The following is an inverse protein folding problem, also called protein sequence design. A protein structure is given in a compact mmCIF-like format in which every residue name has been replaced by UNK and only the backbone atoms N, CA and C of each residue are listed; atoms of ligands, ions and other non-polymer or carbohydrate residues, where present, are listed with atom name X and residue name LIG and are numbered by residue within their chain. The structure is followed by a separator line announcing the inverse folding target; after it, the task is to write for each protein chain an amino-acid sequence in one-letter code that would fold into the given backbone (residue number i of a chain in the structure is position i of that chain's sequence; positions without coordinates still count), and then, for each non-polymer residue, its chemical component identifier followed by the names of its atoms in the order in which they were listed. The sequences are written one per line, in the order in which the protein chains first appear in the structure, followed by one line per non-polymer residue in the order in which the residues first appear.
data_IF_183589835037
#
_entry.id   IF_183589835037
#
_cell.length_a   1.000
_cell.length_b   1.000
_cell.length_c   1.000
_cell.angle_alpha   90.00
_cell.angle_beta   90.00
_cell.angle_gamma   90.00
#
_symmetry.space_group_name_H-M   'P 1'
#
loop_
_entity.id
_entity.type
_entity.pdbx_description
1 polymer ?
#
# COMPACT_ATOMS: atom_id res chain seq x y z
N UNK A 1 -9.34 10.27 0.40
CA UNK A 1 -8.25 10.20 -0.06
C UNK A 1 -7.51 9.63 -0.98
N UNK A 2 -7.47 9.44 -2.27
CA UNK A 2 -6.18 8.12 -3.02
C UNK A 2 -4.82 8.40 -2.19
N UNK A 3 -3.93 7.64 -2.57
CA UNK A 3 -2.73 7.30 -2.44
C UNK A 3 -2.60 7.78 -3.45
N UNK A 4 -0.85 8.54 -4.24
CA UNK A 4 -0.59 9.25 -5.01
C UNK A 4 -0.02 7.55 -6.13
N UNK A 5 0.10 8.12 -7.12
CA UNK A 5 0.74 7.37 -8.06
C UNK A 5 2.16 7.35 -7.37
N UNK A 6 2.56 6.12 -7.95
CA UNK A 6 4.32 6.04 -8.05
C UNK A 6 4.69 5.51 -8.84
N UNK A 7 5.74 5.60 -9.33
CA UNK A 7 6.91 4.80 -10.48
C UNK A 7 7.87 4.57 -9.81
N UNK A 8 8.79 3.69 -9.98
CA UNK A 8 9.94 2.85 -9.47
C UNK A 8 10.80 2.15 -10.96
N UNK A 9 11.91 2.22 -10.52
CA UNK A 9 13.10 1.83 -11.66
C UNK A 9 12.69 0.39 -10.85
N UNK A 10 12.74 -0.62 -12.14
CA UNK A 10 13.72 -2.13 -11.35
C UNK A 10 14.53 -2.52 -10.95
N UNK A 11 14.30 -3.14 -9.89
CA UNK A 11 15.45 -3.30 -8.91
C UNK A 11 16.01 -2.78 -7.45
N UNK A 12 15.01 -1.19 -7.99
CA UNK A 12 15.07 -0.68 -6.97
C UNK A 12 14.12 -0.85 -5.68
N UNK A 13 14.15 0.19 -4.51
CA UNK A 13 13.21 -0.35 -3.35
C UNK A 13 12.26 1.12 -3.09
N UNK A 14 10.85 0.53 -2.85
CA UNK A 14 9.52 1.04 -3.01
C UNK A 14 8.86 1.35 -1.65
N UNK A 15 8.68 2.27 -1.00
CA UNK A 15 8.02 2.17 0.21
C UNK A 15 6.71 3.06 0.10
N UNK A 16 5.33 2.27 0.10
CA UNK A 16 3.95 2.76 0.65
C UNK A 16 3.52 3.11 1.42
N UNK A 17 3.06 4.20 1.94
CA UNK A 17 2.94 4.54 3.10
C UNK A 17 1.57 4.98 2.70
N UNK A 18 0.35 4.36 3.93
CA UNK A 18 -1.05 4.75 3.99
C UNK A 18 -0.99 5.47 5.00
N UNK A 19 -1.08 6.88 4.38
CA UNK A 19 -1.71 8.41 5.34
C UNK A 19 -3.52 7.63 6.23
N UNK A 20 -3.19 7.40 7.07
CA UNK A 20 -4.31 6.77 7.47
C UNK A 20 -4.36 8.16 9.05
N UNK A 21 -5.68 8.52 9.38
CA UNK A 21 -6.10 9.92 10.30
C UNK A 21 -6.06 8.48 11.52
N UNK A 22 -5.15 9.04 12.82
CA UNK A 22 -5.25 9.11 13.98
C UNK A 22 -6.89 9.08 14.80
N UNK A 23 -7.11 7.12 15.07
CA UNK A 23 -9.17 6.56 15.29
C UNK A 23 -8.62 6.05 16.77
N UNK A 24 -9.96 6.61 17.64
CA UNK A 24 -10.10 5.53 18.49
C UNK A 24 -11.17 4.48 18.87
N UNK A 25 -11.37 3.51 18.55
CA UNK A 25 -9.53 2.80 19.07
C UNK A 25 -8.92 3.25 17.58
N UNK A 26 -7.23 2.94 17.92
CA UNK A 26 -6.79 2.94 16.76
C UNK A 26 -7.01 2.04 15.44
N UNK A 27 -6.89 2.28 13.89
CA UNK A 27 -7.31 1.29 13.46
C UNK A 27 -6.34 0.34 13.21
N UNK A 28 -6.70 -1.28 12.54
CA UNK A 28 -5.91 -2.05 11.54
C UNK A 28 -5.59 -1.52 10.89
N UNK A 29 -4.57 -1.08 9.83
CA UNK A 29 -3.98 -1.32 8.17
C UNK A 29 -3.44 -2.11 7.92
N UNK A 30 -4.35 -2.45 6.26
CA UNK A 30 -3.47 -3.91 5.46
C UNK A 30 -3.42 -2.93 4.56
N UNK A 31 -2.53 -3.89 3.82
CA UNK A 31 -2.59 -3.50 2.40
C UNK A 31 -2.77 -4.61 1.97
N UNK A 32 -3.56 -4.46 -0.02
CA UNK A 32 -3.33 -5.61 -0.66
C UNK A 32 -3.30 -5.24 -1.91
N UNK A 33 -3.20 -6.61 -2.69
CA UNK A 33 -2.91 -6.28 -3.97
C UNK A 33 -4.66 -6.19 -4.66
N UNK A 34 -4.48 -6.44 -5.88
CA UNK A 34 -5.96 -5.63 -6.53
C UNK A 34 -6.34 -7.10 -6.80
N UNK A 35 -5.97 -8.20 -6.84
CA UNK A 35 -6.19 -9.36 -6.97
C UNK A 35 -6.50 -10.09 -4.88
N UNK A 36 -6.26 -9.22 -4.13
CA UNK A 36 -7.14 -9.23 -2.70
C UNK A 36 -6.03 -10.45 -2.08
N UNK A 37 -4.94 -10.33 -2.69
CA UNK A 37 -4.00 -11.24 -1.67
C UNK A 37 -3.10 -10.34 -0.64
N UNK A 38 -3.56 -10.65 0.44
CA UNK A 38 -2.81 -9.82 1.58
C UNK A 38 -1.09 -9.65 1.58
N UNK A 39 -1.12 -8.38 2.12
CA UNK A 39 0.93 -8.65 2.03
C UNK A 39 1.27 -8.10 3.11
N UNK A 40 2.76 -8.92 3.58
CA UNK A 40 3.01 -8.36 4.53
C UNK A 40 3.27 -6.97 4.77
N UNK A 41 2.96 -6.57 5.49
CA UNK A 41 3.15 -5.27 5.58
C UNK A 41 3.39 -4.57 7.48
N UNK A 42 3.99 -3.76 7.78
CA UNK A 42 3.70 -3.23 8.95
C UNK A 42 2.35 -2.76 9.65
N UNK A 43 2.18 -2.70 10.89
CA UNK A 43 1.11 -2.86 11.34
C UNK A 43 0.69 -1.03 11.10
N UNK A 44 1.76 -0.03 10.79
CA UNK A 44 1.09 1.44 10.87
C UNK A 44 1.32 2.08 9.36
N UNK A 45 0.88 0.85 8.64
CA UNK A 45 0.41 1.39 7.25
C UNK A 45 1.57 1.45 6.23
N UNK A 46 2.78 0.88 6.55
CA UNK A 46 4.04 1.62 5.27
C UNK A 46 4.47 -0.60 5.01
N UNK A 47 4.19 -0.54 3.50
CA UNK A 47 4.65 -1.19 2.66
C UNK A 47 6.37 -1.49 1.96
N UNK A 48 7.10 -1.91 1.95
CA UNK A 48 8.06 -1.80 1.38
C UNK A 48 8.55 -3.06 0.78
N UNK A 49 8.75 -2.87 -0.89
CA UNK A 49 8.96 -3.65 -1.73
C UNK A 49 10.21 -3.47 -2.06
N UNK A 50 11.18 -4.89 -2.20
CA UNK A 50 12.56 -4.59 -2.70
C UNK A 50 13.47 -5.94 -2.78
N UNK A 51 14.05 -6.39 -3.40
CA UNK A 51 14.08 -5.49 -5.16
C UNK A 51 12.30 -5.11 -6.14
N UNK A 52 12.21 -4.19 -6.44
CA UNK A 52 11.14 -3.78 -7.20
C UNK A 52 11.22 -4.79 -8.40
N UNK A 53 10.17 -5.24 -8.72
CA UNK A 53 10.28 -6.36 -10.47
C UNK A 53 9.07 -5.72 -11.11
N UNK A 54 8.60 -6.07 -12.23
CA UNK A 54 7.74 -6.33 -13.03
C UNK A 54 6.66 -6.82 -12.63
N UNK A 55 6.69 -7.67 -11.56
CA UNK A 55 5.21 -8.14 -10.99
C UNK A 55 4.93 -7.27 -9.95
N UNK A 56 5.76 -6.56 -9.36
CA UNK A 56 5.36 -5.81 -8.44
C UNK A 56 3.84 -4.60 -9.26
N UNK A 57 4.07 -4.49 -10.46
CA UNK A 57 3.53 -3.21 -11.07
C UNK A 57 1.77 -3.72 -10.89
N UNK A 58 1.03 -2.22 -10.92
CA UNK A 58 -0.35 -2.93 -10.29
C UNK A 58 -1.25 -2.00 -9.57
N UNK A 59 -2.11 -1.86 -9.34
CA UNK A 59 -3.15 -1.37 -7.98
C UNK A 59 -2.56 -1.93 -6.48
N UNK A 60 -2.53 -1.38 -5.48
CA UNK A 60 -2.39 -1.25 -4.26
C UNK A 60 -3.27 -0.82 -3.56
N UNK A 61 -4.15 -1.65 -2.73
CA UNK A 61 -5.45 -1.10 -1.96
C UNK A 61 -4.54 -0.96 -0.40
N UNK A 62 -4.93 0.36 0.50
CA UNK A 62 -4.86 0.42 1.58
C UNK A 62 -6.06 0.28 2.33
N UNK A 63 -6.00 -0.36 3.40
CA UNK A 63 -7.37 -0.91 4.14
C UNK A 63 -7.45 -0.50 5.90
N UNK A 64 -7.64 0.38 6.06
CA UNK A 64 -7.84 0.93 7.38
C UNK A 64 -9.23 0.72 8.20
N UNK A 65 -9.35 0.15 9.34
CA UNK A 65 -10.51 -0.55 10.03
C UNK A 65 -10.37 -0.15 11.62
N UNK A 66 -11.24 -0.15 11.75
CA UNK A 66 -11.97 -0.35 13.62
C UNK A 66 -13.14 -0.11 13.42
N UNK A 67 -13.55 -0.62 14.89
CA UNK A 67 -15.45 -0.98 15.10
C UNK A 67 -15.88 0.21 14.57
N UNK A 68 -15.20 1.49 14.27
CA UNK A 68 -16.61 2.51 14.38
C UNK A 68 -16.77 2.30 12.76
N UNK A 69 -15.72 1.97 11.74
CA UNK A 69 -15.58 2.08 10.43
C UNK A 69 -14.78 1.47 9.61
N UNK A 70 -14.51 1.33 8.30
CA UNK A 70 -13.05 1.39 7.21
C UNK A 70 -13.43 2.20 6.26
N UNK A 71 -12.39 2.68 5.68
CA UNK A 71 -11.84 3.59 4.50
C UNK A 71 -10.62 2.39 3.56
N UNK A 72 -10.58 2.72 2.47
CA UNK A 72 -9.84 2.57 1.32
C UNK A 72 -8.60 3.18 0.88
N UNK A 73 -7.97 3.27 0.71
CA UNK A 73 -7.09 4.50 -0.41
C UNK A 73 -6.32 3.19 -1.70
N UNK A 74 -6.17 3.84 -2.50
CA UNK A 74 -5.57 2.84 -3.60
C UNK A 74 -4.56 3.83 -4.33
N UNK A 75 -3.14 2.79 -4.57
CA UNK A 75 -2.34 3.44 -5.18
C UNK A 75 -1.40 2.43 -6.33
N UNK A 76 -1.37 3.29 -6.94
CA UNK A 76 -1.05 2.89 -8.44
C UNK A 76 0.91 2.60 -8.68
N UNK A 77 1.55 1.61 -8.82
CA UNK A 77 2.61 1.26 -8.47
C UNK A 77 3.17 0.76 -10.23
N UNK A 78 4.02 2.19 -10.69
CA UNK A 78 4.24 1.52 -12.33
C UNK A 78 5.82 1.30 -11.69
N UNK A 79 6.08 0.43 -12.96
CA UNK A 79 7.50 -0.09 -12.62
C UNK A 79 8.20 -0.14 -13.86
N UNK A 80 9.25 0.40 -14.04
CA UNK A 80 10.00 0.79 -15.10
C UNK A 80 11.11 0.54 -15.48
N UNK A 81 11.82 -0.07 -16.88
CA UNK A 81 12.91 -1.02 -17.40
C UNK A 81 13.73 0.01 -16.90
N UNK A 82 15.22 -0.11 -16.70
CA UNK A 82 16.36 1.09 -17.42
C UNK A 82 17.02 0.19 -18.58
#
# INVERSE_FOLDING_TARGET
MPAPNLTAIRGEAVVLICAVKAGHPPPAVVWERDTKQPLNSSSDGILVISPVTFDNEGMYICKASNIIGSTEAVALLIVQGN
#
